data_IF_073021736869
#
_entry.id   IF_073021736869
#
_cell.length_a   1.000
_cell.length_b   1.000
_cell.length_c   1.000
_cell.angle_alpha   90.00
_cell.angle_beta   90.00
_cell.angle_gamma   90.00
#
_symmetry.space_group_name_H-M   'P 1'
#
loop_
_entity.id
_entity.type
_entity.pdbx_description
1 polymer ?
#
# COMPACT_ATOMS: atom_id res chain seq x y z
N UNK A 1 -20.14 2.49 -50.66
CA UNK A 1 -18.39 2.42 -50.39
C UNK A 1 -18.26 3.67 -49.40
N UNK A 2 -19.21 5.12 -49.48
CA UNK A 2 -19.07 6.13 -48.27
C UNK A 2 -19.30 5.17 -46.87
N UNK A 3 -20.44 4.54 -46.71
CA UNK A 3 -20.68 3.76 -45.51
C UNK A 3 -19.93 3.37 -44.85
N UNK A 4 -19.16 2.18 -45.56
CA UNK A 4 -18.43 1.04 -44.99
C UNK A 4 -17.08 2.13 -45.04
N UNK A 5 -16.39 3.25 -45.36
CA UNK A 5 -15.50 4.07 -45.41
C UNK A 5 -16.08 4.61 -43.69
N UNK A 6 -16.93 5.31 -43.81
CA UNK A 6 -17.69 5.91 -42.48
C UNK A 6 -17.33 4.90 -40.90
N UNK A 7 -17.70 3.59 -41.46
CA UNK A 7 -17.95 2.82 -40.27
C UNK A 7 -16.35 2.11 -40.13
N UNK A 8 -15.64 1.93 -40.93
CA UNK A 8 -14.32 2.01 -40.67
C UNK A 8 -13.41 2.72 -39.72
N UNK A 9 -13.79 4.55 -40.03
CA UNK A 9 -13.11 5.10 -39.37
C UNK A 9 -13.88 5.24 -37.69
N UNK A 10 -14.86 4.73 -37.95
CA UNK A 10 -15.58 4.57 -36.37
C UNK A 10 -14.84 3.93 -35.62
N UNK A 11 -14.76 2.40 -35.68
CA UNK A 11 -14.11 1.66 -35.62
C UNK A 11 -12.73 1.75 -34.77
N UNK A 12 -12.41 2.18 -36.09
CA UNK A 12 -11.03 2.73 -35.74
C UNK A 12 -10.85 3.88 -34.43
N UNK A 13 -11.50 4.56 -34.79
CA UNK A 13 -11.70 5.69 -33.41
C UNK A 13 -11.75 4.98 -32.25
N UNK A 14 -12.95 4.42 -32.13
CA UNK A 14 -13.18 3.29 -30.67
C UNK A 14 -11.59 2.80 -30.30
N UNK A 15 -11.41 2.39 -31.52
CA UNK A 15 -10.09 1.15 -31.18
C UNK A 15 -8.73 2.06 -30.57
N UNK A 16 -8.65 3.15 -30.62
CA UNK A 16 -7.83 4.48 -30.00
C UNK A 16 -8.58 4.86 -28.56
N UNK A 17 -9.80 5.07 -28.89
CA UNK A 17 -10.13 5.56 -27.11
C UNK A 17 -10.05 3.94 -26.04
N UNK A 18 -10.06 3.09 -26.68
CA UNK A 18 -9.94 1.46 -26.28
C UNK A 18 -8.23 1.68 -25.45
N UNK A 19 -7.30 1.85 -26.29
CA UNK A 19 -5.78 2.20 -25.99
C UNK A 19 -5.38 2.95 -25.17
N UNK A 20 -6.35 3.83 -24.90
CA UNK A 20 -6.04 5.09 -24.12
C UNK A 20 -6.54 4.82 -22.75
N UNK A 21 -6.82 3.21 -22.17
CA UNK A 21 -7.32 2.93 -20.77
C UNK A 21 -5.37 2.66 -19.96
N UNK A 22 -5.71 3.58 -19.89
CA UNK A 22 -4.51 4.05 -18.60
C UNK A 22 -3.61 2.69 -18.32
N UNK A 23 -2.12 2.94 -17.88
CA UNK A 23 -1.73 1.93 -17.16
C UNK A 23 -2.33 2.82 -15.69
N UNK A 24 -3.16 2.01 -15.53
CA UNK A 24 -3.80 2.70 -14.16
C UNK A 24 -2.28 2.69 -13.39
N UNK A 25 -2.09 4.12 -12.86
CA UNK A 25 -1.04 4.03 -11.77
C UNK A 25 -1.38 3.39 -10.64
N UNK A 26 -0.73 1.73 -10.72
CA UNK A 26 -0.64 1.01 -9.48
C UNK A 26 -0.12 1.71 -8.06
N UNK A 27 -0.94 1.24 -7.01
CA UNK A 27 -1.15 1.92 -5.97
C UNK A 27 0.24 1.02 -5.19
N UNK A 28 0.87 1.84 -4.43
CA UNK A 28 2.51 1.32 -3.69
C UNK A 28 2.17 1.02 -2.03
N UNK A 29 1.01 -0.06 -1.73
CA UNK A 29 0.46 -0.02 -0.41
C UNK A 29 1.54 -0.77 0.61
N UNK A 30 1.86 0.48 1.89
CA UNK A 30 3.27 -0.28 3.14
C UNK A 30 2.43 -0.24 4.12
N UNK A 31 2.46 -1.70 4.49
CA UNK A 31 2.28 -1.82 6.10
C UNK A 31 2.80 -0.94 7.12
N UNK A 32 2.89 -0.40 8.10
CA UNK A 32 3.40 0.12 9.09
C UNK A 32 2.92 -0.83 10.45
N UNK A 33 3.29 -1.76 11.03
CA UNK A 33 3.56 -2.20 11.91
C UNK A 33 4.16 -1.94 13.22
N UNK A 34 3.47 -0.71 14.26
CA UNK A 34 3.76 0.13 15.38
C UNK A 34 3.15 -0.32 16.37
N UNK A 35 3.84 0.09 17.91
CA UNK A 35 3.17 0.28 18.72
C UNK A 35 2.52 1.49 19.13
N UNK A 36 1.30 2.20 19.16
CA UNK A 36 0.84 3.03 18.66
C UNK A 36 0.22 3.62 19.78
N UNK A 37 0.43 2.56 21.38
CA UNK A 37 -0.72 1.70 22.52
C UNK A 37 0.65 1.74 23.26
N UNK A 38 0.58 2.45 24.70
CA UNK A 38 1.07 1.54 25.59
C UNK A 38 2.08 1.76 26.17
N UNK A 39 3.32 1.38 26.43
CA UNK A 39 4.30 1.99 27.22
C UNK A 39 5.36 2.16 26.08
N UNK A 40 5.74 2.01 24.91
CA UNK A 40 6.76 2.33 23.88
C UNK A 40 5.65 3.11 22.61
N UNK A 41 4.41 3.66 23.00
CA UNK A 41 4.12 4.49 22.03
C UNK A 41 4.68 5.71 21.58
N UNK A 42 5.68 6.09 22.19
CA UNK A 42 6.58 7.47 21.52
C UNK A 42 7.53 6.95 20.87
N UNK A 43 7.79 6.05 20.55
CA UNK A 43 8.77 5.18 19.56
C UNK A 43 8.22 4.73 18.02
N UNK A 44 6.88 4.19 18.38
CA UNK A 44 5.92 4.05 17.46
C UNK A 44 5.57 5.29 16.53
N UNK A 45 5.11 6.20 17.41
CA UNK A 45 4.24 7.59 16.83
C UNK A 45 5.75 8.21 16.22
N UNK A 46 6.98 8.39 16.63
CA UNK A 46 7.85 8.76 15.98
C UNK A 46 8.30 8.37 14.51
N UNK A 47 8.26 7.05 14.68
CA UNK A 47 8.55 6.24 13.48
C UNK A 47 7.33 6.27 12.38
N UNK A 48 5.87 6.55 12.63
CA UNK A 48 5.03 7.00 11.97
C UNK A 48 4.99 8.53 11.37
N UNK A 49 5.61 8.72 12.54
CA UNK A 49 5.73 10.79 11.79
C UNK A 49 6.97 10.63 10.61
N UNK A 50 8.06 10.15 11.20
CA UNK A 50 9.52 9.69 10.12
C UNK A 50 8.66 9.21 8.49
N UNK A 51 7.82 8.05 8.58
CA UNK A 51 7.46 7.57 7.54
C UNK A 51 6.84 8.67 6.71
N UNK A 52 5.96 9.29 7.44
CA UNK A 52 4.80 10.51 6.62
C UNK A 52 5.92 11.53 6.45
N UNK A 53 6.95 12.18 6.92
CA UNK A 53 7.51 13.05 6.42
C UNK A 53 8.74 12.94 4.82
N UNK A 54 8.86 11.32 4.94
CA UNK A 54 9.72 10.69 4.02
C UNK A 54 8.82 10.65 2.50
N UNK A 55 7.52 10.12 3.10
CA UNK A 55 6.68 10.00 1.95
C UNK A 55 6.39 11.32 1.25
N UNK A 56 5.98 12.10 2.14
CA UNK A 56 5.63 13.72 1.76
C UNK A 56 6.82 14.34 1.14
N UNK A 57 8.30 14.06 1.60
CA UNK A 57 9.68 14.75 0.30
C UNK A 57 9.72 13.74 -0.56
N UNK A 58 9.01 12.62 -0.89
CA UNK A 58 9.10 11.90 -2.18
C UNK A 58 7.90 12.13 -2.90
N UNK A 59 7.57 12.80 -2.62
CA UNK A 59 5.96 13.26 -3.67
C UNK A 59 5.58 12.30 -4.78
N UNK A 60 5.48 10.61 -4.09
CA UNK A 60 4.61 10.46 -5.26
C UNK A 60 3.44 10.06 -4.86
N UNK A 61 2.15 10.47 -5.57
CA UNK A 61 0.78 9.89 -5.03
C UNK A 61 0.06 8.40 -5.14
N UNK A 62 1.24 7.83 -5.86
CA UNK A 62 1.09 6.48 -5.75
C UNK A 62 0.80 5.57 -3.79
N UNK A 63 2.13 6.23 -3.22
CA UNK A 63 2.51 5.79 -1.86
C UNK A 63 1.55 5.65 -1.43
N UNK A 64 0.73 4.81 -0.55
CA UNK A 64 -0.17 5.01 0.48
C UNK A 64 0.60 4.19 1.94
N UNK A 65 0.03 4.74 2.67
CA UNK A 65 0.81 4.08 3.91
C UNK A 65 -0.41 3.39 5.16
N UNK A 66 -0.45 2.38 5.63
CA UNK A 66 -1.30 1.46 6.23
C UNK A 66 -1.02 1.42 7.66
N UNK A 67 -0.91 2.47 8.45
CA UNK A 67 -0.30 2.07 9.86
C UNK A 67 -1.16 1.15 10.85
N UNK A 68 -0.52 0.38 11.39
CA UNK A 68 -1.80 -0.94 12.82
C UNK A 68 -1.03 -0.79 13.88
N UNK A 69 -1.62 -0.55 14.50
CA UNK A 69 -1.20 -0.57 16.21
C UNK A 69 -0.92 -2.45 16.26
N UNK A 70 0.09 -3.05 16.76
CA UNK A 70 0.91 -3.70 17.20
C UNK A 70 0.59 -4.29 18.37
N UNK A 71 0.64 -3.06 19.48
CA UNK A 71 0.30 -2.91 20.85
C UNK A 71 1.78 -3.68 21.44
N UNK A 72 2.96 -3.55 20.90
CA UNK A 72 3.99 -3.96 21.08
C UNK A 72 4.13 -5.61 21.58
N UNK A 73 3.14 -6.35 20.80
CA UNK A 73 2.61 -7.80 21.19
C UNK A 73 2.89 -8.42 20.47
N UNK A 74 3.67 -9.65 20.09
CA UNK A 74 4.02 -10.61 19.22
C UNK A 74 2.64 -11.16 18.40
N UNK A 75 1.51 -11.80 19.13
CA UNK A 75 0.46 -12.57 18.50
C UNK A 75 -0.44 -11.31 17.42
N UNK A 76 -0.20 -10.33 18.58
CA UNK A 76 -1.04 -8.94 18.08
C UNK A 76 -0.36 -8.39 16.41
N UNK A 77 0.69 -8.54 16.75
CA UNK A 77 1.58 -7.94 15.71
C UNK A 77 1.37 -9.51 14.17
N UNK A 78 1.26 -10.24 14.70
CA UNK A 78 1.17 -11.20 13.13
C UNK A 78 -0.22 -10.94 12.87
N UNK A 79 -1.49 -11.01 14.29
CA UNK A 79 -2.82 -10.74 13.69
C UNK A 79 -2.95 -9.36 12.57
N UNK A 80 -2.11 -8.35 13.03
CA UNK A 80 -2.42 -7.02 12.50
C UNK A 80 -1.70 -7.25 10.91
N UNK A 81 -0.74 -8.03 10.91
CA UNK A 81 0.38 -8.57 9.04
C UNK A 81 -0.46 -8.85 8.89
N UNK A 82 -1.19 -9.63 8.72
CA UNK A 82 -1.94 -10.94 8.34
C UNK A 82 -3.31 -10.28 7.76
N UNK A 83 -4.12 -9.53 8.86
CA UNK A 83 -5.27 -8.68 8.42
C UNK A 83 -4.69 -7.88 7.00
N UNK A 84 -3.42 -7.05 6.95
CA UNK A 84 -2.71 -6.11 6.14
C UNK A 84 -2.40 -7.10 4.31
N UNK A 85 -2.16 -7.98 4.98
CA UNK A 85 -1.60 -8.69 3.90
C UNK A 85 -2.94 -9.86 2.62
N UNK A 86 -3.99 -10.00 4.09
CA UNK A 86 -4.94 -10.29 3.49
C UNK A 86 -5.56 -9.19 2.49
N UNK A 87 -5.60 -8.12 2.69
CA UNK A 87 -6.13 -6.85 1.70
C UNK A 87 -4.99 -6.33 0.48
N UNK A 88 -4.37 -6.93 0.09
CA UNK A 88 -3.20 -7.14 -0.59
C UNK A 88 -1.95 -6.23 -0.37
N UNK A 89 -1.75 -6.15 0.65
CA UNK A 89 -0.57 -5.50 1.56
C UNK A 89 0.80 -6.12 1.59
N UNK A 90 1.79 -5.83 0.75
CA UNK A 90 3.03 -6.96 0.50
C UNK A 90 4.29 -6.44 0.97
N UNK A 91 4.60 -5.22 1.15
CA UNK A 91 5.13 -4.32 2.04
C UNK A 91 5.36 -3.97 3.29
N UNK A 92 6.14 -4.19 4.20
CA UNK A 92 5.89 -4.08 5.31
C UNK A 92 6.75 -2.80 6.14
N UNK A 93 6.68 -1.50 7.14
CA UNK A 93 7.66 -1.49 7.93
C UNK A 93 7.53 -1.52 9.61
N UNK A 94 8.19 -2.33 9.85
CA UNK A 94 8.33 -2.52 11.46
C UNK A 94 8.02 -4.48 11.29
N UNK A 95 8.07 -4.93 12.52
CA UNK A 95 7.92 -4.43 14.04
C UNK A 95 8.96 -3.86 14.45
N UNK A 96 9.18 -2.67 15.18
CA UNK A 96 10.25 -2.45 15.99
C UNK A 96 10.93 -3.34 16.45
N UNK A 97 10.50 -3.91 17.47
CA UNK A 97 11.24 -5.03 18.47
C UNK A 97 11.51 -6.45 17.94
N UNK A 98 12.24 -7.00 18.00
CA UNK A 98 12.36 -8.05 17.36
C UNK A 98 11.80 -9.25 17.81
N UNK A 99 11.45 -9.52 19.16
CA UNK A 99 10.34 -10.30 20.03
C UNK A 99 9.46 -10.46 18.70
N UNK A 100 8.55 -9.64 18.20
CA UNK A 100 7.40 -8.86 17.66
C UNK A 100 7.67 -9.76 15.94
N UNK A 101 8.51 -9.76 15.30
CA UNK A 101 9.22 -10.48 14.44
C UNK A 101 8.97 -11.69 13.66
N UNK A 102 8.96 -12.80 15.03
CA UNK A 102 9.11 -14.22 15.07
C UNK A 102 8.26 -15.36 14.21
N UNK A 103 6.79 -14.34 13.80
CA UNK A 103 5.77 -15.36 13.64
C UNK A 103 5.52 -14.77 12.40
N UNK A 104 6.09 -13.71 11.31
CA UNK A 104 5.92 -12.86 10.20
C UNK A 104 6.22 -13.47 9.34
N UNK A 105 7.76 -14.26 9.34
CA UNK A 105 7.77 -15.59 8.56
C UNK A 105 6.98 -16.72 7.72
N UNK A 106 5.65 -16.81 8.59
CA UNK A 106 5.03 -17.34 8.38
C UNK A 106 3.65 -17.19 7.30
N UNK A 107 3.69 -15.85 7.40
CA UNK A 107 2.98 -15.32 6.51
C UNK A 107 2.99 -15.76 5.21
#
# INVERSE_FOLDING_TARGET
MKKIFQSLLVINFIFFIISNSSLANEKIKVGLLLPLSGENREIGRSVLKAVKMAVNKINDPRIQIYPKNNFDDPKKTYEAAKELYEDGIKVFIGPIFEKNSNNLAKL
#
